data_IF_932252981993
#
_entry.id   IF_932252981993
#
_cell.length_a   1.000
_cell.length_b   1.000
_cell.length_c   1.000
_cell.angle_alpha   90.00
_cell.angle_beta   90.00
_cell.angle_gamma   90.00
#
_symmetry.space_group_name_H-M   'P 1'
#
loop_
_entity.id
_entity.type
_entity.pdbx_description
1 polymer ?
#
# COMPACT_ATOMS: atom_id res chain seq x y z
N UNK A 1 -7.48 24.13 10.67
CA UNK A 1 -6.84 24.02 9.99
C UNK A 1 -5.83 23.25 10.15
N UNK A 2 -4.99 22.58 8.99
CA UNK A 2 -4.23 21.45 9.21
C UNK A 2 -3.18 22.07 7.57
N UNK A 3 -1.69 22.50 7.94
CA UNK A 3 -0.94 22.76 6.76
C UNK A 3 -0.09 21.80 6.61
N UNK A 4 0.79 21.36 5.59
CA UNK A 4 1.46 20.31 5.60
C UNK A 4 2.21 20.39 4.43
N UNK A 5 3.40 20.03 4.22
CA UNK A 5 4.01 19.73 2.81
C UNK A 5 4.58 18.33 2.32
N UNK A 6 4.41 18.61 1.15
CA UNK A 6 4.79 16.90 0.14
C UNK A 6 5.42 17.74 -0.92
N UNK A 7 6.48 16.12 -1.07
CA UNK A 7 7.44 16.22 -2.15
C UNK A 7 6.56 16.47 -3.58
N UNK A 8 6.89 17.02 -4.51
CA UNK A 8 6.55 17.23 -6.06
C UNK A 8 6.05 15.89 -6.57
N UNK A 9 6.57 15.11 -6.53
CA UNK A 9 6.63 14.05 -7.22
C UNK A 9 5.29 13.22 -6.33
N UNK A 10 5.33 13.25 -5.33
CA UNK A 10 3.85 12.18 -4.86
C UNK A 10 2.45 13.29 -5.27
N UNK A 11 3.04 14.67 -4.92
CA UNK A 11 1.80 15.60 -5.05
C UNK A 11 1.39 15.47 -6.35
N UNK A 12 2.16 14.97 -7.25
CA UNK A 12 1.75 14.83 -9.00
C UNK A 12 0.40 13.61 -8.94
N UNK A 13 0.70 12.81 -7.90
CA UNK A 13 0.21 11.15 -8.27
C UNK A 13 -0.95 11.44 -7.59
N UNK A 14 -1.02 12.79 -6.54
CA UNK A 14 -2.75 12.85 -5.61
C UNK A 14 -3.41 12.66 -7.23
N UNK A 15 -4.73 11.95 -7.12
CA UNK A 15 -5.85 12.01 -7.81
C UNK A 15 -6.83 13.47 -7.70
N UNK A 16 -7.17 13.66 -8.74
CA UNK A 16 -8.08 15.01 -8.55
C UNK A 16 -9.37 14.71 -7.39
N UNK A 17 -9.81 13.33 -7.79
CA UNK A 17 -11.30 13.29 -6.33
C UNK A 17 -10.63 12.73 -4.87
N UNK A 18 -9.03 12.95 -4.65
CA UNK A 18 -8.97 12.87 -3.47
C UNK A 18 -8.77 14.26 -2.61
N UNK A 19 -10.64 14.14 -2.07
CA UNK A 19 -11.22 15.16 -1.14
C UNK A 19 -10.60 14.69 0.17
N UNK A 20 -10.05 13.97 0.81
CA UNK A 20 -9.84 13.39 2.45
C UNK A 20 -8.52 13.00 2.45
N UNK A 21 -8.14 13.72 3.73
CA UNK A 21 -6.41 12.90 4.34
C UNK A 21 -6.81 12.15 5.81
N UNK A 22 -6.11 11.25 6.31
CA UNK A 22 -6.44 10.93 7.38
C UNK A 22 -5.05 11.80 8.44
N UNK A 23 -5.61 11.83 9.58
CA UNK A 23 -4.66 11.99 10.94
C UNK A 23 -4.74 11.14 11.60
N UNK A 24 -3.22 10.72 12.30
CA UNK A 24 -3.36 9.94 13.69
C UNK A 24 -2.30 10.78 14.21
N UNK A 25 -2.97 10.61 15.92
CA UNK A 25 -2.15 11.79 16.78
C UNK A 25 -1.04 10.75 17.25
N UNK A 26 0.07 10.71 17.66
CA UNK A 26 1.21 9.56 17.78
C UNK A 26 1.75 8.79 17.27
N UNK A 27 2.35 7.58 18.01
CA UNK A 27 2.88 6.63 17.03
C UNK A 27 1.74 5.31 17.19
N UNK A 28 0.77 5.31 18.64
CA UNK A 28 0.04 4.33 18.78
C UNK A 28 -0.96 4.49 18.00
N UNK A 29 -1.10 5.47 16.98
CA UNK A 29 -2.87 5.41 16.16
C UNK A 29 -3.93 5.21 16.59
N UNK A 30 -4.37 5.29 18.03
CA UNK A 30 -5.41 5.09 18.51
C UNK A 30 -6.43 6.07 18.14
N UNK A 31 -6.00 7.09 17.88
CA UNK A 31 -6.96 8.56 17.86
C UNK A 31 -6.49 8.70 16.13
N UNK A 32 -7.82 8.99 15.30
CA UNK A 32 -7.55 9.27 13.76
C UNK A 32 -8.63 10.25 13.72
N UNK A 33 -8.87 11.17 13.06
CA UNK A 33 -9.37 12.55 12.15
C UNK A 33 -9.30 12.33 10.62
N UNK A 34 -10.78 12.26 10.02
CA UNK A 34 -10.55 12.59 8.62
C UNK A 34 -10.83 13.95 8.47
N UNK A 35 -9.75 14.44 8.19
CA UNK A 35 -9.70 15.87 7.27
C UNK A 35 -9.95 16.35 5.69
N UNK A 36 -11.01 17.30 5.17
CA UNK A 36 -10.93 17.57 4.20
C UNK A 36 -10.08 18.66 3.28
N UNK A 37 -9.21 17.86 2.01
CA UNK A 37 -8.39 18.86 1.36
C UNK A 37 -9.28 19.56 0.89
N UNK A 38 -8.86 21.28 1.50
CA UNK A 38 -9.76 22.26 0.83
C UNK A 38 -8.55 22.95 0.03
N UNK A 39 -7.29 22.83 0.00
CA UNK A 39 -6.36 23.62 -0.71
C UNK A 39 -5.28 22.94 -1.09
N UNK A 40 -4.58 23.26 -2.39
CA UNK A 40 -3.36 22.17 -2.79
C UNK A 40 -3.14 23.74 -3.41
N UNK A 41 -1.70 24.09 -3.23
CA UNK A 41 -0.98 25.41 -3.80
C UNK A 41 -0.51 25.12 -5.20
N UNK A 42 -0.47 26.00 -5.98
CA UNK A 42 -0.33 26.35 -7.49
C UNK A 42 1.46 25.83 -7.79
N UNK A 43 2.18 26.57 -6.55
CA UNK A 43 3.43 26.93 -6.55
C UNK A 43 3.94 25.57 -5.97
N UNK A 44 5.27 25.16 -6.60
CA UNK A 44 6.27 24.94 -5.64
C UNK A 44 7.36 25.72 -5.03
N UNK A 45 7.43 25.26 -3.32
CA UNK A 45 8.82 26.30 -3.28
C UNK A 45 9.67 25.73 -3.68
N UNK A 46 10.74 26.06 -3.78
CA UNK A 46 11.97 26.18 -4.81
C UNK A 46 12.87 25.27 -4.14
N UNK A 47 12.70 25.92 -2.50
CA UNK A 47 13.95 25.74 -2.35
C UNK A 47 13.52 24.39 -1.51
N UNK A 48 12.71 23.70 -1.51
CA UNK A 48 12.70 22.18 -0.89
C UNK A 48 11.90 21.37 -1.73
N UNK A 49 11.31 21.86 -2.89
CA UNK A 49 10.83 21.03 -3.91
C UNK A 49 9.59 20.37 -3.31
N UNK A 50 9.15 21.38 -2.47
CA UNK A 50 7.59 20.72 -1.63
C UNK A 50 6.09 21.49 -2.11
N UNK A 51 5.26 21.24 -2.42
CA UNK A 51 3.84 21.69 -2.17
C UNK A 51 3.31 21.52 -1.09
N UNK A 52 2.68 22.90 -0.08
CA UNK A 52 1.61 22.86 0.21
C UNK A 52 0.36 22.43 0.22
N UNK A 53 -0.25 22.19 0.82
CA UNK A 53 -1.32 21.30 0.92
C UNK A 53 -1.83 22.09 2.86
N UNK A 54 -3.28 22.12 2.22
CA UNK A 54 -4.23 22.39 3.53
C UNK A 54 -5.58 21.74 3.48
N UNK A 55 -5.48 21.18 4.92
CA UNK A 55 -6.87 20.50 5.02
C UNK A 55 -7.81 20.99 6.34
N UNK A 56 -9.11 20.89 5.91
CA UNK A 56 -10.23 21.27 7.15
C UNK A 56 -10.19 19.88 8.31
N UNK A 57 -10.58 19.82 9.54
CA UNK A 57 -11.10 19.32 9.84
C UNK A 57 -11.85 19.25 10.81
N UNK A 58 -12.67 18.92 11.66
CA UNK A 58 -13.95 19.26 12.90
C UNK A 58 -12.82 18.92 14.00
N UNK A 59 -12.70 19.60 15.12
CA UNK A 59 -12.28 20.05 16.42
C UNK A 59 -12.83 19.81 17.37
N UNK A 60 -14.09 20.15 17.46
CA UNK A 60 -15.23 19.90 18.34
C UNK A 60 -14.85 19.90 19.66
N UNK A 61 -14.58 18.79 19.97
CA UNK A 61 -14.15 17.81 21.40
C UNK A 61 -12.45 18.36 21.72
N UNK A 62 -11.91 19.35 20.99
CA UNK A 62 -10.77 20.22 21.33
C UNK A 62 -9.50 19.35 21.58
N UNK A 63 -9.43 18.38 21.33
CA UNK A 63 -8.67 17.28 21.56
C UNK A 63 -7.31 17.65 20.56
N UNK A 64 -7.20 18.38 19.49
CA UNK A 64 -5.75 18.70 18.19
C UNK A 64 -6.16 20.39 19.19
N UNK A 65 -4.85 20.60 19.42
CA UNK A 65 -4.10 21.99 20.06
C UNK A 65 -2.99 21.94 19.06
N UNK A 66 -3.14 23.20 18.47
CA UNK A 66 -1.80 23.72 17.23
C UNK A 66 -0.46 23.69 18.21
N UNK A 67 0.62 23.15 16.96
CA UNK A 67 2.08 22.69 17.76
C UNK A 67 1.99 20.83 17.70
N UNK A 68 0.73 20.61 17.69
CA UNK A 68 1.04 18.57 18.18
C UNK A 68 1.25 18.70 16.78
N UNK A 69 2.48 16.94 17.06
CA UNK A 69 3.40 16.23 15.97
C UNK A 69 1.91 15.57 15.62
N UNK A 70 1.62 15.25 14.50
CA UNK A 70 0.58 14.04 13.96
C UNK A 70 1.16 13.35 12.33
N UNK A 71 0.51 12.24 12.53
CA UNK A 71 1.41 11.31 11.20
C UNK A 71 -0.21 11.76 10.34
N UNK A 72 -0.10 12.45 8.54
CA UNK A 72 -0.92 12.73 8.00
C UNK A 72 -0.85 11.40 6.97
N UNK A 73 -1.95 10.90 6.54
CA UNK A 73 -1.97 9.69 5.41
C UNK A 73 -2.64 10.21 4.85
N UNK A 74 -2.21 10.44 3.37
CA UNK A 74 -3.09 10.98 1.90
C UNK A 74 -2.73 9.81 1.02
N UNK A 75 -3.77 9.14 0.94
CA UNK A 75 -4.19 7.93 -0.22
C UNK A 75 -4.19 8.77 -1.62
N UNK A 76 -3.30 8.02 -2.37
CA UNK A 76 -2.96 9.12 -3.46
C UNK A 76 -2.48 7.72 -4.89
N UNK A 77 -3.46 7.51 -5.58
CA UNK A 77 -4.11 6.14 -6.56
C UNK A 77 -4.27 5.23 -5.91
N UNK A 78 -5.49 4.74 -6.73
CA UNK A 78 -6.18 3.48 -6.63
C UNK A 78 -5.79 2.51 -7.46
N UNK A 79 -4.91 1.72 -7.47
CA UNK A 79 -4.45 0.46 -8.35
C UNK A 79 -6.06 -0.37 -8.28
N UNK A 80 -6.36 -0.06 -9.16
CA UNK A 80 -8.00 -0.62 -9.94
C UNK A 80 -7.31 -2.02 -10.07
N UNK A 81 -7.80 -2.82 -9.82
CA UNK A 81 -7.76 -4.11 -9.93
C UNK A 81 -5.79 -4.95 -9.77
N UNK A 82 -5.83 -4.25 -8.81
CA UNK A 82 -4.14 -4.72 -7.78
C UNK A 82 -4.08 -6.50 -7.80
N UNK A 83 -3.08 -6.79 -8.24
CA UNK A 83 -2.81 -8.09 -7.24
C UNK A 83 -2.19 -8.17 -6.04
N UNK A 84 -3.10 -8.74 -5.00
CA UNK A 84 -2.54 -8.50 -4.08
C UNK A 84 -1.92 -10.23 -3.50
N UNK A 85 -0.75 -10.28 -2.95
CA UNK A 85 -0.27 -11.64 -2.38
C UNK A 85 0.07 -11.02 -0.77
N UNK A 86 0.60 -12.07 0.10
CA UNK A 86 0.80 -12.16 1.05
C UNK A 86 2.67 -11.88 0.98
N UNK A 87 2.66 -10.77 2.00
CA UNK A 87 4.26 -10.89 1.40
C UNK A 87 4.98 -11.81 1.86
N UNK A 88 4.79 -12.59 3.41
CA UNK A 88 5.58 -13.58 3.74
C UNK A 88 5.71 -14.42 2.45
N UNK A 89 4.96 -14.20 1.66
CA UNK A 89 4.93 -15.47 0.43
C UNK A 89 6.15 -15.37 -0.54
N UNK A 90 6.63 -13.88 -0.35
CA UNK A 90 7.61 -13.37 -1.76
C UNK A 90 9.07 -13.93 -1.23
N UNK A 91 9.72 -14.66 -1.70
CA UNK A 91 11.03 -15.15 -1.75
C UNK A 91 11.95 -13.95 -2.36
N UNK A 92 13.12 -13.97 -2.20
CA UNK A 92 13.84 -13.15 -3.04
C UNK A 92 15.25 -13.35 -3.21
N UNK A 93 16.19 -13.46 -4.01
CA UNK A 93 16.93 -14.15 -4.92
C UNK A 93 17.73 -12.95 -5.40
N UNK A 94 18.73 -13.73 -6.23
CA UNK A 94 20.17 -12.93 -7.10
C UNK A 94 19.50 -11.89 -8.02
N UNK A 95 18.37 -12.12 -8.50
CA UNK A 95 17.63 -11.64 -9.77
C UNK A 95 16.35 -10.83 -9.49
N UNK A 96 16.11 -10.70 -7.98
CA UNK A 96 14.62 -10.22 -7.82
C UNK A 96 13.65 -11.18 -6.97
N UNK A 97 12.58 -10.50 -6.94
CA UNK A 97 11.66 -11.01 -5.95
C UNK A 97 10.44 -12.04 -6.44
N UNK A 98 10.28 -13.31 -6.49
CA UNK A 98 9.66 -14.43 -6.93
C UNK A 98 8.23 -14.84 -6.16
N UNK A 99 8.03 -15.79 -6.75
CA UNK A 99 6.73 -16.67 -5.87
C UNK A 99 6.69 -17.92 -6.07
N UNK A 100 6.47 -18.68 -5.44
CA UNK A 100 6.02 -20.13 -6.09
C UNK A 100 4.61 -20.20 -6.69
N UNK A 101 4.12 -20.02 -8.19
CA UNK A 101 2.65 -20.19 -8.57
C UNK A 101 2.44 -21.67 -8.74
N UNK A 102 0.90 -21.89 -8.82
CA UNK A 102 0.58 -23.50 -8.98
C UNK A 102 -0.67 -23.37 -10.30
N UNK A 103 -0.30 -24.17 -11.51
CA UNK A 103 -0.92 -24.60 -12.28
C UNK A 103 -2.11 -25.44 -11.95
N UNK A 104 -2.65 -25.49 -13.01
CA UNK A 104 -3.87 -26.55 -12.60
C UNK A 104 -3.68 -27.76 -12.95
N UNK A 105 -2.28 -28.22 -13.21
CA UNK A 105 -2.08 -29.78 -13.00
C UNK A 105 -1.38 -29.98 -11.25
N UNK A 106 -1.45 -29.01 -10.37
CA UNK A 106 -0.59 -29.25 -8.83
C UNK A 106 0.71 -28.73 -8.75
N UNK A 107 1.37 -28.66 -10.34
CA UNK A 107 2.83 -27.90 -10.85
C UNK A 107 2.88 -27.08 -10.16
N UNK A 108 4.71 -26.83 -8.90
CA UNK A 108 4.82 -25.91 -9.13
C UNK A 108 6.08 -25.24 -9.98
N UNK A 109 5.53 -23.79 -10.05
CA UNK A 109 6.31 -23.08 -10.77
C UNK A 109 6.90 -21.99 -10.02
N UNK A 110 8.00 -21.35 -10.34
CA UNK A 110 9.32 -20.55 -9.58
C UNK A 110 8.89 -19.39 -10.84
N UNK A 111 8.45 -18.43 -10.26
CA UNK A 111 8.21 -17.09 -11.01
C UNK A 111 8.62 -15.97 -10.45
N UNK A 112 9.29 -15.15 -11.33
CA UNK A 112 10.17 -14.11 -10.93
C UNK A 112 8.61 -13.01 -11.10
N UNK A 113 8.57 -11.93 -9.94
CA UNK A 113 7.53 -10.76 -10.13
C UNK A 113 7.95 -9.24 -9.68
N UNK A 114 7.41 -8.50 -10.18
CA UNK A 114 8.21 -6.98 -9.50
C UNK A 114 6.65 -6.84 -8.83
N UNK A 115 7.35 -6.07 -7.50
CA UNK A 115 6.48 -5.77 -6.41
C UNK A 115 6.32 -4.26 -6.42
N UNK A 116 4.78 -4.02 -5.53
CA UNK A 116 4.65 -2.32 -5.48
C UNK A 116 4.73 -2.08 -3.76
N UNK A 117 4.25 -1.44 -3.56
CA UNK A 117 4.08 -1.19 -2.35
C UNK A 117 3.27 -2.18 -1.20
N UNK A 118 3.62 -2.07 -0.02
CA UNK A 118 2.91 -2.76 0.90
C UNK A 118 1.48 -2.35 1.21
N UNK A 119 0.57 -2.85 1.18
CA UNK A 119 -0.62 -2.68 1.49
C UNK A 119 -1.07 -3.45 2.94
N UNK A 120 -2.53 -3.00 3.51
CA UNK A 120 -2.89 -3.20 4.85
C UNK A 120 -2.98 -4.61 4.79
N UNK A 121 -2.76 -5.55 6.15
CA UNK A 121 -2.74 -6.36 6.54
C UNK A 121 -1.22 -7.51 6.00
N UNK A 122 -0.57 -7.01 5.70
CA UNK A 122 0.36 -7.24 5.48
C UNK A 122 0.74 -7.96 4.00
N UNK A 123 -0.48 -7.53 2.97
CA UNK A 123 -0.67 -7.51 1.77
C UNK A 123 0.62 -7.11 0.70
N UNK A 124 0.91 -7.52 -0.54
CA UNK A 124 1.80 -6.76 -0.84
C UNK A 124 1.59 -6.80 -2.37
N UNK A 125 1.57 -5.32 -3.09
CA UNK A 125 0.96 -5.29 -4.91
C UNK A 125 1.96 -6.01 -5.33
N UNK A 126 1.35 -6.51 -6.08
CA UNK A 126 1.82 -6.98 -7.45
C UNK A 126 1.94 -5.92 -8.73
N UNK A 127 2.67 -5.90 -9.37
CA UNK A 127 2.32 -4.64 -10.46
C UNK A 127 2.56 -5.45 -11.59
N UNK A 128 3.92 -6.60 -11.91
CA UNK A 128 3.58 -7.97 -12.96
C UNK A 128 4.20 -8.80 -12.63
N UNK A 129 3.78 -10.18 -13.44
CA UNK A 129 4.16 -11.99 -13.56
C UNK A 129 3.48 -12.50 -12.84
N UNK A 130 1.91 -11.88 -11.90
CA UNK A 130 1.32 -13.00 -11.38
C UNK A 130 -0.31 -12.50 -12.33
N UNK A 131 -1.28 -13.31 -12.69
CA UNK A 131 -2.30 -12.89 -13.41
C UNK A 131 -3.69 -13.12 -11.59
N UNK A 132 -4.96 -12.33 -11.74
CA UNK A 132 -5.86 -12.82 -10.91
C UNK A 132 -6.30 -13.83 -10.02
N UNK A 133 -6.36 -14.36 -11.46
CA UNK A 133 -6.39 -16.29 -11.02
C UNK A 133 -5.85 -17.29 -10.68
N UNK A 134 -4.39 -16.58 -10.55
CA UNK A 134 -3.26 -17.57 -10.73
C UNK A 134 -3.19 -18.09 -9.05
N UNK A 135 -3.19 -19.36 -8.61
CA UNK A 135 -3.04 -19.61 -7.22
C UNK A 135 -1.19 -20.01 -6.71
N UNK A 136 -0.97 -19.27 -5.85
CA UNK A 136 0.48 -19.37 -5.46
C UNK A 136 0.21 -19.89 -3.99
N UNK A 137 1.87 -20.32 -3.90
CA UNK A 137 2.16 -21.25 -2.87
C UNK A 137 2.41 -19.69 -0.95
N UNK A 138 1.19 -20.01 -0.25
CA UNK A 138 1.45 -19.40 0.79
C UNK A 138 2.47 -19.46 2.26
N UNK A 139 2.09 -20.94 2.31
CA UNK A 139 2.96 -21.97 3.57
C UNK A 139 4.26 -22.68 3.43
N UNK A 140 4.62 -22.94 3.91
CA UNK A 140 5.86 -24.03 3.36
C UNK A 140 7.00 -24.07 2.44
N UNK A 141 7.44 -22.41 2.39
CA UNK A 141 7.98 -21.98 1.00
C UNK A 141 9.54 -22.60 1.13
N UNK A 142 9.93 -23.28 2.28
CA UNK A 142 11.35 -23.76 2.06
C UNK A 142 11.20 -25.19 1.61
N UNK A 143 9.89 -25.68 1.48
CA UNK A 143 9.26 -27.29 0.91
C UNK A 143 9.15 -27.77 0.46
N UNK A 144 9.04 -26.45 -1.06
CA UNK A 144 8.49 -26.49 -1.77
C UNK A 144 9.53 -26.19 -2.87
N UNK A 145 9.75 -26.75 -4.56
CA UNK A 145 10.26 -26.58 -5.60
C UNK A 145 10.07 -26.61 -7.09
N UNK A 146 11.16 -25.49 -7.96
CA UNK A 146 10.20 -25.43 -8.91
C UNK A 146 9.71 -27.09 -9.66
N UNK A 147 8.88 -27.27 -10.32
CA UNK A 147 8.38 -28.77 -11.08
C UNK A 147 7.86 -29.85 -10.05
N UNK A 148 7.91 -29.30 -8.60
CA UNK A 148 6.92 -30.69 -7.45
C UNK A 148 5.70 -30.66 -8.01
N UNK A 149 4.99 -31.32 -7.59
CA UNK A 149 3.67 -31.79 -7.67
C UNK A 149 3.27 -31.74 -6.51
N UNK A 150 1.84 -30.98 -6.08
CA UNK A 150 1.95 -30.78 -4.59
C UNK A 150 0.33 -31.06 -4.55
N UNK A 151 -0.53 -31.26 -3.07
CA UNK A 151 -1.41 -31.58 -3.09
C UNK A 151 -2.09 -30.17 -1.95
N UNK A 152 -2.54 -29.03 -2.99
CA UNK A 152 -2.84 -27.75 -1.93
C UNK A 152 -4.43 -28.16 -1.33
N UNK A 153 -3.88 -27.20 -0.04
CA UNK A 153 -5.19 -26.67 0.63
C UNK A 153 -5.88 -25.75 0.40
N UNK A 154 -6.35 -25.55 -0.76
CA UNK A 154 -6.90 -24.07 -0.98
C UNK A 154 -7.38 -22.91 0.61
N UNK A 155 -6.67 -22.18 0.59
CA UNK A 155 -7.13 -20.33 1.24
C UNK A 155 -7.46 -19.92 0.74
N UNK A 156 -8.60 -19.51 0.69
CA UNK A 156 -9.48 -18.48 0.36
C UNK A 156 -8.82 -16.72 0.39
N UNK A 157 -8.26 -15.90 0.59
CA UNK A 157 -8.06 -14.65 1.26
C UNK A 157 -9.53 -14.19 1.22
N UNK A 158 -10.41 -13.94 2.20
CA UNK A 158 -11.54 -13.10 2.79
C UNK A 158 -10.63 -11.97 2.90
N UNK A 159 -10.14 -11.38 2.26
CA UNK A 159 -10.30 -9.79 2.76
C UNK A 159 -12.28 -9.07 3.38
N UNK A 160 -12.03 -9.30 4.63
CA UNK A 160 -13.10 -8.72 5.39
C UNK A 160 -12.43 -7.59 5.88
#
# INVERSE_FOLDING_TARGET
YLTYELAQEAASKIPAETHFVTLRLGTDGAQSWKAKLDYLSPNVTLTTGTLRLRAELDNSDGKLRPGLFVSVTLPYGEARNAVLVNDASIGTDQLGKYLYVVNDSDIVNYRHIEVGQLADHNMRVVKSGLSPSERYVTKALLKVRQGMKIKPIEQTNKLQ
#
